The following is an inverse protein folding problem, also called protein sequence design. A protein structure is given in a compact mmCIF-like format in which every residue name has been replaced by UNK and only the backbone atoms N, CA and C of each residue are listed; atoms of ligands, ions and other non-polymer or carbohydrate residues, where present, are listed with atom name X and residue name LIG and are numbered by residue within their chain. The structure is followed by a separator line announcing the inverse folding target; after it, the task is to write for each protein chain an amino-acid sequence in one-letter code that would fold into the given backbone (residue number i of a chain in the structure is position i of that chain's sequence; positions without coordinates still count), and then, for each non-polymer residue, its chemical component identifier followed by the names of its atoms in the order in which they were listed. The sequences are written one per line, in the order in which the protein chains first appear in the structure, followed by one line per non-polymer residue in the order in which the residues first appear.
data_IF_989625478535
#
_entry.id   IF_989625478535
#
_cell.length_a   1.000
_cell.length_b   1.000
_cell.length_c   1.000
_cell.angle_alpha   90.00
_cell.angle_beta   90.00
_cell.angle_gamma   90.00
#
_symmetry.space_group_name_H-M   'P 1'
#
loop_
_entity.id
_entity.type
_entity.pdbx_description
1 polymer ?
#
# COMPACT_ATOMS: atom_id res chain seq x y z
N UNK A 1 -18.23 -6.55 20.14
CA UNK A 1 -17.48 -7.12 18.91
C UNK A 1 -18.40 -8.59 18.01
N UNK A 2 -18.22 -8.55 16.80
CA UNK A 2 -18.63 -9.97 15.90
C UNK A 2 -17.34 -10.69 16.07
N UNK A 3 -17.31 -12.04 16.19
CA UNK A 3 -16.06 -13.08 16.55
C UNK A 3 -16.51 -14.01 15.59
N UNK A 4 -15.26 -14.15 14.58
CA UNK A 4 -15.71 -15.58 13.66
C UNK A 4 -16.23 -16.76 14.47
N UNK A 5 -16.24 -18.04 14.01
CA UNK A 5 -16.28 -19.08 14.80
C UNK A 5 -14.84 -19.82 14.42
N UNK A 6 -14.88 -20.49 16.01
CA UNK A 6 -13.35 -21.44 16.15
C UNK A 6 -12.50 -21.86 14.99
N UNK A 7 -12.95 -22.65 13.72
CA UNK A 7 -13.09 -23.08 12.94
C UNK A 7 -12.28 -22.04 11.66
N UNK A 8 -12.47 -20.46 11.83
CA UNK A 8 -12.23 -19.60 10.78
C UNK A 8 -10.83 -19.26 10.87
N UNK A 9 -10.73 -19.50 9.24
CA UNK A 9 -9.08 -18.67 9.36
C UNK A 9 -8.96 -17.28 9.73
N UNK A 10 -9.86 -16.86 9.84
CA UNK A 10 -9.87 -15.36 10.18
C UNK A 10 -9.66 -14.87 11.97
N UNK A 11 -9.93 -16.06 12.79
CA UNK A 11 -10.04 -16.17 14.17
C UNK A 11 -9.19 -15.20 14.84
N UNK A 12 -7.67 -15.90 14.38
CA UNK A 12 -6.42 -15.40 14.84
C UNK A 12 -6.54 -13.64 15.07
N UNK A 13 -7.10 -13.01 13.30
CA UNK A 13 -6.73 -11.90 12.97
C UNK A 13 -7.90 -10.88 13.77
N UNK A 14 -9.14 -11.58 14.27
CA UNK A 14 -9.81 -10.91 14.90
C UNK A 14 -9.85 -10.86 16.35
N UNK A 15 -9.03 -11.61 17.11
CA UNK A 15 -8.35 -11.81 18.43
C UNK A 15 -7.58 -10.41 18.61
N UNK A 16 -6.77 -10.47 17.21
CA UNK A 16 -5.91 -9.67 17.75
C UNK A 16 -6.56 -7.84 17.07
N UNK A 17 -7.70 -7.53 16.66
CA UNK A 17 -8.40 -6.38 16.53
C UNK A 17 -9.16 -6.82 18.13
N UNK A 18 -10.04 -7.28 18.29
CA UNK A 18 -10.47 -7.61 19.63
C UNK A 18 -9.59 -6.89 20.64
N UNK A 19 -8.21 -7.56 20.94
CA UNK A 19 -7.44 -6.88 21.93
C UNK A 19 -6.58 -5.12 21.59
N UNK A 20 -7.04 -4.47 20.27
CA UNK A 20 -6.62 -3.53 20.24
C UNK A 20 -7.90 -2.74 20.90
N UNK A 21 -8.96 -3.54 20.34
CA UNK A 21 -10.46 -2.77 20.72
C UNK A 21 -10.97 -2.34 22.01
N UNK A 22 -9.71 -3.42 22.84
CA UNK A 22 -9.98 -3.40 24.23
C UNK A 22 -8.86 -2.46 25.00
N UNK A 23 -7.43 -2.82 24.39
CA UNK A 23 -6.47 -1.96 24.73
C UNK A 23 -6.43 -0.54 24.86
N UNK A 24 -7.52 -0.12 24.02
CA UNK A 24 -7.41 1.61 23.97
C UNK A 24 -8.54 1.86 25.20
N UNK A 25 -9.16 0.95 25.97
CA UNK A 25 -10.06 1.25 27.24
C UNK A 25 -8.68 2.23 28.34
N UNK A 26 -6.93 1.26 28.10
CA UNK A 26 -6.56 1.72 29.46
C UNK A 26 -6.21 3.28 29.75
N UNK A 27 -6.42 3.84 28.33
CA UNK A 27 -5.42 5.56 28.43
C UNK A 27 -6.99 6.79 28.02
N UNK A 28 -7.72 6.64 28.07
CA UNK A 28 -8.86 7.50 27.58
C UNK A 28 -8.54 8.44 29.03
N UNK A 29 -7.45 9.13 29.25
CA UNK A 29 -7.95 10.04 30.65
C UNK A 29 -9.30 11.58 30.13
N UNK A 30 -10.06 11.42 30.49
CA UNK A 30 -11.03 12.75 30.70
C UNK A 30 -12.36 11.84 31.39
N UNK A 31 -12.77 12.56 32.13
CA UNK A 31 -13.74 12.72 33.60
C UNK A 31 -15.23 12.35 32.72
N UNK A 32 -14.93 12.11 31.72
CA UNK A 32 -16.67 11.69 30.41
C UNK A 32 -16.40 10.10 29.96
N UNK A 33 -15.24 9.92 30.35
CA UNK A 33 -15.28 8.35 28.99
C UNK A 33 -15.96 7.20 29.93
N UNK A 34 -17.13 7.39 29.33
CA UNK A 34 -17.44 5.99 30.16
C UNK A 34 -16.97 4.76 29.48
N UNK A 35 -16.26 4.09 30.51
CA UNK A 35 -15.74 2.71 30.11
C UNK A 35 -16.98 2.05 28.85
N UNK A 36 -16.76 1.97 27.73
CA UNK A 36 -17.64 0.92 26.61
C UNK A 36 -17.63 -0.30 27.08
N UNK A 37 -18.20 -1.07 27.90
CA UNK A 37 -18.17 -2.58 27.84
C UNK A 37 -18.50 -3.26 26.26
N UNK A 38 -17.29 -4.25 26.17
CA UNK A 38 -17.27 -4.78 24.85
C UNK A 38 -17.74 -6.83 25.00
N UNK A 39 -18.51 -6.78 24.46
CA UNK A 39 -19.13 -7.91 23.97
C UNK A 39 -18.91 -8.63 23.01
N UNK A 40 -18.22 -10.12 23.04
CA UNK A 40 -18.02 -10.89 22.40
C UNK A 40 -19.56 -11.84 21.77
N UNK A 41 -19.42 -11.72 20.47
CA UNK A 41 -21.04 -12.62 19.94
C UNK A 41 -19.95 -13.11 18.93
N UNK A 42 -20.36 -14.46 19.04
CA UNK A 42 -19.82 -15.41 17.44
C UNK A 42 -21.19 -15.05 16.25
N UNK A 43 -20.25 -14.73 15.50
CA UNK A 43 -20.73 -14.96 13.69
C UNK A 43 -20.53 -15.75 12.78
N UNK A 44 -20.53 -16.35 12.12
CA UNK A 44 -20.48 -16.59 10.50
C UNK A 44 -20.90 -15.92 9.54
N UNK A 45 -19.90 -16.49 8.53
CA UNK A 45 -20.13 -15.53 7.21
C UNK A 45 -21.86 -16.23 6.16
N UNK A 46 -22.42 -16.68 7.48
CA UNK A 46 -23.90 -17.55 6.99
C UNK A 46 -24.75 -16.02 7.52
N UNK A 47 -25.83 -15.89 6.60
CA UNK A 47 -26.94 -14.73 6.65
C UNK A 47 -27.79 -15.37 8.38
N UNK A 48 -28.19 -16.51 8.25
CA UNK A 48 -28.55 -16.78 9.68
C UNK A 48 -28.10 -16.69 10.74
N UNK A 49 -26.64 -16.57 11.00
CA UNK A 49 -25.84 -16.90 12.08
C UNK A 49 -25.55 -15.34 12.50
N UNK A 50 -25.53 -14.36 11.29
CA UNK A 50 -25.17 -12.69 11.05
C UNK A 50 -26.56 -12.51 11.69
N UNK A 51 -27.47 -12.52 11.13
CA UNK A 51 -28.70 -12.05 11.89
C UNK A 51 -28.92 -12.21 12.96
N UNK A 52 -28.49 -14.01 13.53
CA UNK A 52 -28.88 -14.23 15.11
C UNK A 52 -28.50 -12.99 15.68
N UNK A 53 -26.37 -13.14 15.49
CA UNK A 53 -25.60 -12.50 16.45
C UNK A 53 -25.84 -10.87 16.52
N UNK A 54 -26.87 -9.99 15.14
CA UNK A 54 -27.10 -8.52 15.35
C UNK A 54 -28.38 -8.45 16.53
N UNK A 55 -29.02 -9.36 16.48
CA UNK A 55 -30.36 -9.56 17.50
C UNK A 55 -29.81 -9.89 18.69
N UNK A 56 -29.25 -10.71 18.90
CA UNK A 56 -28.51 -10.85 19.97
C UNK A 56 -27.90 -9.98 21.00
N UNK A 57 -26.61 -9.00 19.65
CA UNK A 57 -26.28 -8.03 20.36
C UNK A 57 -27.23 -6.77 20.76
N UNK A 58 -28.38 -6.51 19.85
CA UNK A 58 -29.69 -5.79 20.26
C UNK A 58 -30.24 -5.97 21.48
N UNK A 59 -30.99 -7.45 22.21
CA UNK A 59 -31.51 -7.66 22.89
C UNK A 59 -30.34 -7.44 24.24
N UNK A 60 -29.06 -7.36 23.90
CA UNK A 60 -27.96 -7.51 24.71
C UNK A 60 -27.77 -5.84 25.29
N UNK A 61 -28.63 -4.80 24.64
CA UNK A 61 -28.45 -3.16 24.44
C UNK A 61 -27.15 -2.72 23.97
N UNK A 62 -26.90 -3.55 23.07
CA UNK A 62 -25.45 -2.77 22.34
C UNK A 62 -26.08 -1.85 22.11
N UNK A 63 -25.24 -0.35 21.97
CA UNK A 63 -25.16 0.90 20.87
C UNK A 63 -24.99 0.70 19.76
N UNK A 64 -23.76 -0.01 20.04
CA UNK A 64 -23.13 -0.19 18.61
C UNK A 64 -22.06 -1.76 18.08
N UNK A 65 -22.38 -2.51 16.98
CA UNK A 65 -21.73 -3.57 16.71
C UNK A 65 -20.33 -3.38 15.86
N UNK A 66 -19.26 -3.83 16.57
CA UNK A 66 -17.72 -3.79 15.16
C UNK A 66 -17.76 -5.31 14.93
N UNK A 67 -17.39 -5.07 13.66
CA UNK A 67 -17.12 -5.98 12.84
C UNK A 67 -18.22 -6.78 11.92
N UNK A 68 -18.90 -7.61 11.18
CA UNK A 68 -17.50 -8.60 11.26
C UNK A 68 -15.99 -8.28 10.22
N UNK A 69 -15.22 -9.04 10.48
CA UNK A 69 -13.74 -8.56 9.88
C UNK A 69 -13.82 -9.54 8.36
N UNK A 70 -14.92 -10.54 7.88
CA UNK A 70 -14.89 -11.25 6.75
C UNK A 70 -15.65 -10.92 5.83
N UNK A 71 -14.77 -10.51 4.77
CA UNK A 71 -15.41 -9.63 3.37
C UNK A 71 -16.91 -9.91 3.06
N UNK A 72 -16.74 -11.35 2.87
CA UNK A 72 -18.23 -12.01 2.69
C UNK A 72 -19.22 -11.38 3.59
N UNK A 73 -19.19 -11.54 4.76
CA UNK A 73 -20.02 -11.07 5.85
C UNK A 73 -20.69 -9.85 5.81
N UNK A 74 -19.23 -8.85 5.87
CA UNK A 74 -19.30 -7.45 5.01
C UNK A 74 -20.25 -7.25 3.94
N UNK A 75 -20.07 -8.05 2.54
CA UNK A 75 -20.92 -8.24 2.12
C UNK A 75 -22.03 -8.23 1.90
N UNK A 76 -22.89 -8.84 2.66
CA UNK A 76 -24.05 -9.55 3.22
C UNK A 76 -25.15 -8.25 4.03
N UNK A 77 -24.22 -7.08 4.95
CA UNK A 77 -24.85 -6.27 6.10
C UNK A 77 -24.94 -5.30 4.49
N UNK A 78 -23.73 -4.95 3.33
CA UNK A 78 -23.99 -4.28 2.75
C UNK A 78 -25.46 -4.38 1.56
N UNK A 79 -25.28 -5.52 1.46
CA UNK A 79 -27.17 -5.63 0.21
C UNK A 79 -28.54 -5.93 1.32
N UNK A 80 -28.48 -5.43 2.54
CA UNK A 80 -29.52 -5.55 3.52
C UNK A 80 -29.86 -4.09 3.03
N UNK A 81 -31.23 -3.22 3.51
CA UNK A 81 -31.61 -1.96 2.99
C UNK A 81 -31.26 -1.39 4.60
N UNK A 82 -31.74 -2.20 5.77
CA UNK A 82 -31.51 -1.34 6.92
C UNK A 82 -30.68 -2.32 8.05
N UNK A 83 -29.99 -2.10 9.46
CA UNK A 83 -29.95 -2.90 10.33
C UNK A 83 -30.35 -2.53 11.97
N UNK A 84 -30.56 -3.61 12.45
CA UNK A 84 -31.39 -3.39 13.86
C UNK A 84 -30.57 -2.30 14.29
N UNK A 85 -29.20 -2.22 14.37
CA UNK A 85 -28.63 -1.45 15.06
C UNK A 85 -26.89 -0.76 14.36
N UNK A 86 -26.94 0.45 14.98
CA UNK A 86 -25.59 0.79 13.99
C UNK A 86 -24.19 -0.25 13.91
N UNK A 87 -23.45 -0.81 12.99
CA UNK A 87 -22.45 -1.57 12.34
C UNK A 87 -21.53 -0.67 11.97
N UNK A 88 -19.94 -1.05 12.67
CA UNK A 88 -18.83 -0.73 12.23
C UNK A 88 -18.32 -1.44 11.60
N UNK A 89 -18.21 -2.12 10.20
CA UNK A 89 -17.67 -3.42 9.65
C UNK A 89 -16.16 -3.01 9.83
N UNK A 90 -15.06 -4.09 9.24
CA UNK A 90 -13.91 -3.99 10.06
C UNK A 90 -12.86 -4.94 8.51
N UNK A 91 -14.05 -4.35 7.07
CA UNK A 91 -13.86 -4.63 6.14
C UNK A 91 -14.87 -4.04 4.97
N UNK A 92 -14.38 -4.04 3.85
CA UNK A 92 -14.70 -3.56 2.40
C UNK A 92 -15.17 -4.41 1.87
N UNK A 93 -16.54 -4.38 1.11
CA UNK A 93 -16.72 -5.39 0.02
C UNK A 93 -16.20 -4.87 -1.40
N UNK A 94 -16.34 -6.16 -1.72
CA UNK A 94 -15.87 -6.08 -3.67
C UNK A 94 -16.99 -5.75 -3.99
N UNK A 95 -16.82 -4.95 -5.19
CA UNK A 95 -17.31 -4.62 -6.21
C UNK A 95 -19.34 -3.93 -5.95
N UNK A 96 -19.09 -3.37 -4.71
CA UNK A 96 -19.93 -2.98 -3.94
C UNK A 96 -20.63 -1.47 -4.44
N UNK A 97 -21.43 -0.71 -4.55
CA UNK A 97 -21.74 0.86 -4.90
C UNK A 97 -22.12 1.20 -3.09
N UNK A 98 -20.67 2.15 -2.62
CA UNK A 98 -21.05 2.38 -1.38
C UNK A 98 -22.03 3.66 -1.20
N UNK A 99 -22.88 4.44 -2.34
CA UNK A 99 -24.01 4.81 -1.61
C UNK A 99 -24.75 4.24 -1.70
N UNK A 100 -25.10 2.96 -1.69
CA UNK A 100 -26.09 2.09 -1.79
C UNK A 100 -26.50 1.08 -0.58
N UNK A 101 -25.28 1.08 0.54
CA UNK A 101 -25.38 0.69 1.63
C UNK A 101 -25.83 1.03 2.80
N UNK A 102 -26.36 0.51 3.69
CA UNK A 102 -27.50 0.92 4.87
C UNK A 102 -26.65 1.73 5.24
N UNK A 103 -27.46 3.19 5.58
CA UNK A 103 -26.66 4.56 6.24
C UNK A 103 -26.13 4.30 7.37
N UNK A 104 -26.89 3.47 8.25
CA UNK A 104 -25.88 2.45 9.80
C UNK A 104 -25.13 1.45 9.13
N UNK A 105 -24.43 1.76 8.19
CA UNK A 105 -23.04 0.60 8.15
C UNK A 105 -22.17 1.23 7.86
N UNK A 106 -21.13 0.96 8.67
CA UNK A 106 -19.99 2.33 8.61
C UNK A 106 -19.02 1.32 8.51
N UNK A 107 -17.71 1.61 7.35
CA UNK A 107 -16.87 0.61 6.96
C UNK A 107 -14.99 1.24 7.24
N UNK A 108 -14.70 0.18 8.01
CA UNK A 108 -13.01 0.44 8.73
C UNK A 108 -12.52 -0.14 7.94
N UNK A 109 -11.25 -0.64 7.23
CA UNK A 109 -10.34 -1.37 6.55
C UNK A 109 -8.90 -1.10 6.69
N UNK A 110 -7.81 -2.21 6.54
CA UNK A 110 -6.92 -2.23 6.55
C UNK A 110 -6.80 -2.27 4.20
N UNK A 111 -7.38 -1.60 3.67
CA UNK A 111 -7.40 -2.00 2.35
C UNK A 111 -5.93 -1.62 1.72
N UNK A 112 -5.51 -2.51 0.74
CA UNK A 112 -4.26 -2.28 0.20
C UNK A 112 -4.27 -1.58 -1.21
N UNK A 113 -5.97 -1.56 -1.74
CA UNK A 113 -6.03 -1.17 -2.77
C UNK A 113 -6.14 0.36 -2.55
N UNK A 114 -6.85 0.98 -1.46
CA UNK A 114 -7.59 2.38 -0.64
C UNK A 114 -5.73 2.81 -0.47
N UNK A 115 -5.07 2.07 -0.12
CA UNK A 115 -3.54 1.99 -0.24
C UNK A 115 -2.56 2.50 -1.03
N UNK A 116 -3.04 1.41 -2.45
CA UNK A 116 -2.16 1.88 -3.71
C UNK A 116 -2.68 3.07 -4.17
N UNK A 117 -4.30 3.41 -4.31
CA UNK A 117 -4.88 4.65 -4.71
C UNK A 117 -4.04 6.08 -4.03
N UNK A 118 -3.95 6.05 -2.83
CA UNK A 118 -3.63 7.44 -2.53
C UNK A 118 -1.95 7.01 -2.62
N UNK A 119 -1.14 6.08 -2.87
CA UNK A 119 0.19 5.82 -3.22
C UNK A 119 0.50 6.65 -4.48
N UNK A 120 -0.60 6.37 -5.64
CA UNK A 120 -0.73 6.65 -6.84
C UNK A 120 -0.41 7.91 -7.07
N UNK A 121 -1.72 8.43 -6.28
CA UNK A 121 -2.00 9.93 -6.05
C UNK A 121 -1.21 10.90 -6.00
N UNK A 122 -0.67 10.55 -4.99
CA UNK A 122 0.76 10.99 -4.37
C UNK A 122 2.23 10.76 -5.06
N UNK A 123 2.22 10.01 -5.96
CA UNK A 123 2.92 9.61 -7.29
C UNK A 123 3.26 10.57 -8.28
N UNK A 124 1.66 10.73 -9.01
CA UNK A 124 1.15 11.74 -9.51
C UNK A 124 1.70 13.49 -9.62
N UNK A 125 1.04 13.17 -8.18
CA UNK A 125 1.27 14.87 -7.46
C UNK A 125 2.73 15.37 -7.49
N UNK A 126 4.24 14.16 -6.98
CA UNK A 126 5.12 14.24 -7.07
C UNK A 126 5.93 14.30 -8.36
N UNK A 127 5.00 13.78 -9.82
CA UNK A 127 5.54 13.96 -10.93
C UNK A 127 6.39 15.67 -11.28
N UNK A 128 7.59 16.14 -12.05
CA UNK A 128 7.69 17.19 -12.41
C UNK A 128 6.84 17.84 -13.44
N UNK A 129 6.73 18.87 -13.06
CA UNK A 129 5.71 19.49 -14.38
C UNK A 129 6.57 19.94 -15.26
N UNK A 130 6.37 19.04 -16.46
CA UNK A 130 6.54 19.36 -17.73
C UNK A 130 7.14 20.80 -18.15
N UNK A 131 8.23 21.89 -17.70
CA UNK A 131 8.21 23.21 -18.46
C UNK A 131 7.84 22.95 -19.59
N UNK A 132 8.24 21.96 -20.75
CA UNK A 132 8.60 21.70 -22.31
C UNK A 132 8.00 20.93 -23.28
N UNK A 133 6.58 20.50 -22.29
CA UNK A 133 5.67 19.93 -23.19
C UNK A 133 6.15 18.97 -24.20
N UNK A 134 7.35 18.63 -24.09
CA UNK A 134 7.94 17.46 -25.27
C UNK A 134 8.04 15.83 -24.54
N UNK A 135 7.95 15.85 -24.07
CA UNK A 135 7.41 14.19 -23.39
C UNK A 135 6.54 14.39 -22.08
N UNK A 136 5.38 13.76 -22.00
CA UNK A 136 4.46 13.29 -21.34
C UNK A 136 5.28 12.14 -19.95
N UNK A 137 5.32 12.58 -18.78
CA UNK A 137 5.71 11.75 -18.26
C UNK A 137 4.92 10.10 -17.85
N UNK A 138 5.76 9.20 -18.09
CA UNK A 138 5.73 8.02 -17.85
C UNK A 138 6.05 7.20 -16.48
N UNK A 139 4.84 6.24 -15.59
CA UNK A 139 4.78 5.46 -14.88
C UNK A 139 5.38 4.14 -15.05
N UNK A 140 6.16 3.18 -14.10
CA UNK A 140 6.51 1.78 -14.55
C UNK A 140 5.34 1.49 -13.37
N UNK A 141 4.21 0.23 -13.81
CA UNK A 141 3.22 -0.32 -12.45
C UNK A 141 4.33 -1.78 -13.08
N UNK A 142 4.83 -1.92 -11.82
CA UNK A 142 4.89 -3.36 -11.12
C UNK A 142 4.90 -4.38 -10.41
N UNK A 143 3.89 -5.61 -10.65
CA UNK A 143 3.19 -6.37 -9.75
C UNK A 143 3.72 -7.32 -9.94
N UNK A 144 3.27 -8.71 -8.69
CA UNK A 144 3.51 -10.18 -8.91
C UNK A 144 1.96 -10.36 -9.05
N UNK A 145 2.03 -11.53 -9.25
CA UNK A 145 1.11 -12.35 -9.47
C UNK A 145 -0.11 -12.79 -8.37
N UNK A 146 0.38 -12.31 -7.28
CA UNK A 146 -0.93 -12.71 -5.80
C UNK A 146 -2.03 -12.13 -6.17
N UNK A 147 -3.10 -12.35 -5.69
CA UNK A 147 -4.50 -12.04 -5.46
C UNK A 147 -4.30 -10.17 -4.78
N UNK A 148 -3.88 -9.87 -3.78
CA UNK A 148 -3.53 -8.60 -2.98
C UNK A 148 -2.71 -7.77 -4.52
N UNK A 149 -1.36 -8.27 -5.02
CA UNK A 149 -0.60 -7.40 -5.92
C UNK A 149 -1.42 -7.24 -7.24
N UNK A 150 -2.24 -8.14 -7.29
CA UNK A 150 -3.53 -7.81 -8.57
C UNK A 150 -4.44 -6.63 -8.16
N UNK A 151 -4.68 -6.89 -7.19
CA UNK A 151 -5.95 -5.81 -6.72
C UNK A 151 -5.10 -3.85 -6.80
N UNK A 152 -3.90 -4.33 -6.26
CA UNK A 152 -2.98 -3.28 -5.63
C UNK A 152 -2.68 -2.55 -6.99
N UNK A 153 -2.59 -3.35 -8.30
CA UNK A 153 -2.04 -2.94 -9.51
C UNK A 153 -3.18 -2.44 -9.78
N UNK A 154 -4.60 -2.91 -10.46
CA UNK A 154 -5.53 -2.37 -10.65
C UNK A 154 -6.41 -1.35 -10.11
N UNK A 155 -5.91 -0.89 -8.84
CA UNK A 155 -6.16 0.66 -7.98
C UNK A 155 -5.07 1.46 -8.31
N UNK A 156 -3.67 0.80 -8.34
CA UNK A 156 -2.70 1.94 -9.30
C UNK A 156 -3.25 2.47 -10.79
N UNK A 157 -3.58 1.48 -11.55
CA UNK A 157 -3.80 1.76 -13.01
C UNK A 157 -5.17 2.52 -13.16
N UNK A 158 -6.11 2.55 -12.30
CA UNK A 158 -7.37 3.27 -12.09
C UNK A 158 -7.16 5.15 -12.20
N UNK A 159 -6.25 4.97 -10.69
CA UNK A 159 -5.73 6.41 -10.28
C UNK A 159 -5.13 7.21 -12.12
N UNK A 160 -4.04 6.40 -12.70
CA UNK A 160 -3.24 6.75 -13.46
C UNK A 160 -3.91 6.97 -14.49
N UNK A 161 -5.32 6.28 -15.01
CA UNK A 161 -6.01 6.23 -15.74
C UNK A 161 -6.96 7.47 -15.63
N UNK A 162 -7.48 7.48 -14.25
CA UNK A 162 -8.14 9.22 -14.34
C UNK A 162 -7.24 10.44 -14.19
N UNK A 163 -6.03 10.66 -13.73
CA UNK A 163 -5.26 11.17 -14.28
C UNK A 163 -4.34 11.51 -15.38
N UNK A 164 -4.47 10.64 -16.31
CA UNK A 164 -4.28 11.05 -17.79
C UNK A 164 -2.71 10.94 -17.96
N UNK A 165 -2.21 10.01 -16.98
CA UNK A 165 -1.01 9.82 -16.87
C UNK A 165 -0.32 8.55 -17.84
N UNK A 166 0.38 8.70 -18.50
CA UNK A 166 0.93 7.79 -19.40
C UNK A 166 1.55 6.11 -18.61
N UNK A 167 1.13 5.17 -18.51
CA UNK A 167 1.65 3.96 -17.38
C UNK A 167 2.02 2.62 -18.68
N UNK A 168 2.87 2.36 -18.14
CA UNK A 168 3.50 0.51 -18.25
C UNK A 168 3.09 -0.45 -17.15
N UNK A 169 2.56 -1.10 -17.45
CA UNK A 169 2.47 -2.91 -16.49
C UNK A 169 3.17 -3.60 -16.46
N UNK A 170 4.33 -4.15 -16.29
CA UNK A 170 5.16 -5.01 -15.96
C UNK A 170 4.62 -6.13 -14.83
N UNK A 171 4.30 -7.47 -15.55
CA UNK A 171 4.58 -8.49 -14.51
C UNK A 171 5.35 -8.77 -13.53
N UNK A 172 5.77 -8.69 -12.60
CA UNK A 172 7.18 -9.36 -11.78
C UNK A 172 7.41 -10.74 -12.01
N UNK A 173 8.18 -11.35 -12.52
CA UNK A 173 8.64 -13.14 -12.09
C UNK A 173 10.54 -12.58 -11.93
N UNK A 174 10.95 -13.55 -11.35
CA UNK A 174 12.86 -13.75 -11.43
C UNK A 174 13.36 -13.36 -12.61
N UNK A 175 12.83 -14.01 -13.74
CA UNK A 175 13.27 -13.88 -15.03
C UNK A 175 13.48 -12.88 -15.54
N UNK A 176 12.48 -12.04 -15.58
CA UNK A 176 12.50 -10.55 -15.78
C UNK A 176 13.19 -9.46 -15.59
N UNK A 177 14.36 -9.44 -14.71
CA UNK A 177 15.03 -8.63 -13.82
C UNK A 177 16.31 -8.34 -14.96
N UNK A 178 16.78 -8.88 -16.09
CA UNK A 178 17.61 -8.17 -16.63
C UNK A 178 17.31 -7.60 -17.96
N UNK A 179 15.84 -7.88 -18.09
CA UNK A 179 15.36 -7.38 -19.33
C UNK A 179 14.82 -5.90 -18.63
N UNK A 180 14.52 -5.77 -17.42
CA UNK A 180 13.99 -4.85 -16.52
C UNK A 180 15.22 -4.08 -16.39
N UNK A 181 15.90 -4.11 -16.34
CA UNK A 181 17.31 -2.97 -16.49
C UNK A 181 17.72 -2.53 -17.61
N UNK A 182 17.69 -3.35 -18.76
CA UNK A 182 17.58 -2.57 -19.89
C UNK A 182 16.28 -1.54 -20.13
N UNK A 183 15.32 -2.28 -19.30
CA UNK A 183 14.18 -1.20 -20.02
C UNK A 183 14.04 -0.38 -19.40
N UNK A 184 14.92 0.24 -18.42
CA UNK A 184 14.31 1.53 -17.44
C UNK A 184 16.18 2.67 -17.66
N UNK A 185 16.99 1.94 -17.97
CA UNK A 185 17.99 2.37 -19.19
C UNK A 185 17.57 3.42 -20.12
N UNK A 186 17.82 4.53 -19.72
CA UNK A 186 18.28 5.92 -21.02
C UNK A 186 18.17 5.98 -21.83
N UNK A 187 17.98 5.66 -23.20
CA UNK A 187 18.63 5.42 -24.57
C UNK A 187 18.27 6.92 -25.47
N UNK A 188 19.44 6.62 -26.36
CA UNK A 188 19.36 7.91 -27.62
C UNK A 188 17.85 7.17 -28.02
N UNK A 189 17.65 8.15 -29.19
CA UNK A 189 16.31 8.38 -29.92
C UNK A 189 17.01 7.55 -31.09
N UNK A 190 16.40 7.07 -32.15
CA UNK A 190 16.89 6.52 -33.14
C UNK A 190 18.10 7.32 -34.42
N UNK A 191 17.08 8.62 -34.00
CA UNK A 191 17.91 9.10 -35.18
C UNK A 191 19.49 9.90 -34.36
N UNK A 192 19.75 10.03 -32.67
CA UNK A 192 20.34 10.42 -31.99
C UNK A 192 21.61 9.35 -31.95
N UNK A 193 20.97 8.33 -32.03
CA UNK A 193 22.07 7.00 -32.62
C UNK A 193 22.68 6.72 -33.76
N UNK A 194 21.56 6.86 -34.82
CA UNK A 194 22.26 7.36 -36.04
C UNK A 194 23.62 7.60 -36.52
N UNK A 195 23.28 9.52 -35.79
CA UNK A 195 24.16 10.47 -35.75
C UNK A 195 25.09 10.23 -35.52
N UNK A 196 25.60 9.55 -33.98
CA UNK A 196 26.62 8.99 -33.27
C UNK A 196 27.34 7.99 -34.52
N UNK A 197 26.88 6.75 -34.76
CA UNK A 197 27.26 5.81 -35.97
C UNK A 197 27.47 6.63 -37.29
N UNK A 198 27.15 7.66 -37.80
CA UNK A 198 27.55 8.26 -38.95
C UNK A 198 28.58 8.76 -38.30
N UNK A 199 29.22 9.33 -37.52
CA UNK A 199 29.93 10.32 -37.30
C UNK A 199 31.06 9.94 -36.60
N UNK A 200 31.34 8.42 -36.31
CA UNK A 200 32.04 7.28 -36.03
C UNK A 200 32.48 6.93 -37.45
N UNK A 201 31.58 6.40 -37.98
CA UNK A 201 31.70 6.49 -39.87
C UNK A 201 33.07 6.80 -40.52
N UNK A 202 32.25 8.33 -40.57
CA UNK A 202 33.36 9.44 -41.31
C UNK A 202 34.32 9.81 -40.97
N UNK A 203 34.33 9.63 -39.26
CA UNK A 203 35.70 9.94 -38.45
C UNK A 203 36.58 8.61 -38.51
N UNK A 204 36.00 6.95 -38.80
CA UNK A 204 36.90 6.41 -38.73
C UNK A 204 37.84 6.38 -40.24
N UNK A 205 37.05 6.92 -41.50
CA UNK A 205 37.37 6.67 -42.68
C UNK A 205 38.67 7.64 -43.22
N UNK A 206 38.73 9.01 -42.17
CA UNK A 206 39.55 9.65 -42.02
C UNK A 206 40.66 9.21 -41.62
N UNK A 207 40.59 8.48 -40.57
CA UNK A 207 41.82 7.61 -39.84
C UNK A 207 43.20 7.40 -40.67
N UNK A 208 44.08 7.65 -40.31
CA UNK A 208 45.53 6.86 -41.05
C UNK A 208 46.71 5.80 -40.56
N UNK A 209 46.25 5.86 -38.76
CA UNK A 209 46.31 4.79 -38.48
C UNK A 209 45.61 4.06 -37.17
N UNK A 210 46.17 3.02 -36.87
CA UNK A 210 45.42 2.10 -35.83
C UNK A 210 45.13 2.63 -34.67
N UNK A 211 46.34 3.78 -34.33
CA UNK A 211 46.01 4.44 -33.07
C UNK A 211 44.90 5.16 -33.07
N UNK A 212 45.07 6.01 -34.09
CA UNK A 212 43.75 6.92 -34.24
C UNK A 212 42.46 6.21 -34.20
N UNK A 213 42.72 5.37 -34.78
CA UNK A 213 40.72 4.70 -34.90
C UNK A 213 40.57 4.31 -33.70
N UNK A 214 41.50 3.87 -32.67
CA UNK A 214 41.36 3.51 -31.49
C UNK A 214 40.67 4.89 -30.48
N UNK A 215 41.41 6.06 -30.85
CA UNK A 215 41.48 7.11 -29.91
C UNK A 215 40.09 7.61 -30.48
N UNK A 216 39.46 7.91 -31.94
CA UNK A 216 38.26 8.35 -32.00
C UNK A 216 36.96 7.28 -31.84
N UNK A 217 37.05 6.06 -31.67
CA UNK A 217 36.34 5.19 -31.34
C UNK A 217 36.18 5.38 -29.66
N UNK A 218 37.64 6.00 -28.94
CA UNK A 218 37.01 5.60 -27.67
C UNK A 218 36.48 7.16 -27.50
N UNK A 219 36.57 8.26 -28.45
CA UNK A 219 35.76 9.66 -28.07
C UNK A 219 34.81 9.45 -28.46
N UNK A 220 34.12 9.16 -29.32
CA UNK A 220 32.83 8.96 -29.84
C UNK A 220 31.84 7.69 -28.89
N UNK A 221 32.24 6.76 -28.74
CA UNK A 221 31.67 6.31 -27.86
C UNK A 221 31.76 7.56 -26.42
N UNK A 222 32.11 7.32 -25.78
CA UNK A 222 32.41 8.82 -24.47
C UNK A 222 31.17 9.75 -24.57
N UNK A 223 31.21 10.27 -25.93
CA UNK A 223 30.40 11.12 -26.65
C UNK A 223 29.13 10.62 -26.04
N UNK A 224 28.62 9.31 -26.27
CA UNK A 224 27.22 8.92 -26.91
C UNK A 224 27.33 7.95 -25.58
N UNK A 225 28.21 8.41 -24.79
CA UNK A 225 27.71 7.65 -23.26
C UNK A 225 27.11 8.77 -22.38
N UNK A 226 27.70 10.12 -22.33
CA UNK A 226 27.31 11.16 -22.35
C UNK A 226 26.19 11.91 -22.27
N UNK A 227 25.60 11.76 -23.54
CA UNK A 227 24.48 12.10 -23.77
C UNK A 227 23.53 11.14 -23.80
N UNK A 228 23.36 9.99 -24.01
CA UNK A 228 22.68 9.02 -22.45
C UNK A 228 22.61 9.17 -21.61
N UNK A 229 23.51 9.47 -20.95
CA UNK A 229 23.15 10.17 -19.08
C UNK A 229 22.41 11.18 -19.39
N UNK A 230 22.26 12.30 -20.14
CA UNK A 230 21.55 13.67 -20.53
C UNK A 230 20.44 12.94 -20.85
N UNK A 231 19.99 11.96 -20.91
CA UNK A 231 18.46 11.74 -21.92
C UNK A 231 17.72 11.14 -20.86
N UNK A 232 16.65 11.75 -20.92
CA UNK A 232 15.20 11.84 -20.03
C UNK A 232 14.84 9.74 -19.85
N UNK A 233 15.22 9.67 -18.71
CA UNK A 233 14.60 8.11 -18.18
C UNK A 233 13.16 7.98 -19.08
N UNK A 234 13.58 6.28 -19.43
CA UNK A 234 11.87 6.39 -20.12
C UNK A 234 10.59 6.44 -19.48
N UNK A 235 11.13 6.06 -17.91
CA UNK A 235 10.06 6.52 -16.63
C UNK A 235 10.28 7.38 -15.34
N UNK A 236 9.94 7.95 -15.13
CA UNK A 236 10.37 8.91 -14.38
C UNK A 236 9.61 8.49 -13.10
N UNK A 237 9.35 7.69 -12.34
CA UNK A 237 8.76 6.99 -11.59
C UNK A 237 8.03 5.54 -11.63
N UNK A 238 8.34 5.11 -10.55
CA UNK A 238 7.23 3.64 -10.33
C UNK A 238 6.65 3.48 -9.26
N UNK A 239 5.85 2.52 -9.84
CA UNK A 239 4.48 1.85 -8.23
C UNK A 239 5.07 0.56 -8.39
N UNK A 240 5.25 -0.20 -6.84
CA UNK A 240 5.55 -1.08 -6.53
C UNK A 240 4.20 -1.85 -6.21
N UNK A 241 3.45 -3.17 -6.38
CA UNK A 241 2.67 -3.95 -5.77
C UNK A 241 3.63 -4.97 -5.78
N UNK A 242 4.23 -5.64 -4.72
CA UNK A 242 5.11 -6.14 -4.57
C UNK A 242 5.93 -6.24 -2.84
N UNK A 243 6.22 -7.35 -2.80
CA UNK A 243 6.84 -7.62 -1.69
C UNK A 243 8.09 -7.21 -0.88
N UNK A 244 8.13 -7.53 0.02
CA UNK A 244 9.72 -6.76 0.62
C UNK A 244 10.95 -7.05 -0.48
N UNK A 245 10.78 -8.41 -0.58
CA UNK A 245 11.55 -9.41 -0.91
C UNK A 245 11.60 -8.68 -2.47
N UNK A 246 10.83 -9.12 -3.24
CA UNK A 246 10.37 -9.01 -4.61
C UNK A 246 10.57 -7.54 -5.16
N UNK A 247 10.70 -6.06 -3.98
CA UNK A 247 10.88 -4.72 -4.28
C UNK A 247 12.12 -4.82 -4.42
N UNK A 248 13.16 -5.27 -3.18
CA UNK A 248 14.20 -5.51 -3.33
C UNK A 248 15.16 -5.44 -4.42
N UNK A 249 14.99 -6.82 -5.27
CA UNK A 249 15.38 -7.62 -6.35
C UNK A 249 15.07 -6.83 -7.92
N UNK A 250 14.02 -5.83 -7.56
CA UNK A 250 13.83 -4.77 -8.57
C UNK A 250 14.04 -3.47 -8.38
N UNK A 251 14.70 -2.90 -6.93
CA UNK A 251 15.19 -1.87 -6.78
C UNK A 251 16.46 -1.24 -7.48
N UNK A 252 17.04 -2.58 -7.13
CA UNK A 252 18.50 -2.48 -7.79
C UNK A 252 18.45 -2.40 -9.39
N UNK A 253 17.14 -2.26 -10.19
CA UNK A 253 17.28 -2.10 -11.79
C UNK A 253 16.90 -1.04 -12.08
N UNK A 254 16.73 0.26 -10.74
CA UNK A 254 16.34 1.33 -11.62
C UNK A 254 17.47 2.35 -11.80
N UNK A 255 17.49 3.15 -12.85
CA UNK A 255 18.46 4.09 -12.57
C UNK A 255 18.83 4.94 -11.41
N UNK A 256 19.73 5.23 -10.64
CA UNK A 256 19.87 6.51 -9.84
C UNK A 256 18.54 7.81 -9.94
N UNK A 257 17.74 8.14 -9.20
CA UNK A 257 16.50 9.05 -8.94
C UNK A 257 15.41 8.72 -9.52
N UNK A 258 15.37 7.79 -9.81
CA UNK A 258 14.03 7.40 -9.99
C UNK A 258 13.18 7.50 -8.89
N UNK A 259 12.26 7.80 -9.21
CA UNK A 259 11.56 7.85 -8.06
C UNK A 259 10.24 6.64 -7.70
N UNK A 260 10.34 5.64 -6.83
CA UNK A 260 9.63 4.57 -6.30
C UNK A 260 9.05 4.52 -5.01
N UNK A 261 7.86 4.02 -5.48
CA UNK A 261 6.63 3.67 -4.23
C UNK A 261 6.10 2.27 -4.26
N UNK A 262 5.51 2.13 -2.91
CA UNK A 262 5.01 0.77 -3.19
C UNK A 262 4.13 0.89 -2.18
N UNK A 263 3.29 -0.13 -1.98
CA UNK A 263 2.61 -0.49 -0.66
C UNK A 263 3.09 -0.81 0.43
N UNK A 264 2.07 -1.07 1.67
CA UNK A 264 3.20 -1.15 3.07
C UNK A 264 3.72 -2.52 3.02
N UNK A 265 3.03 -3.39 1.92
CA UNK A 265 3.50 -4.91 1.52
C UNK A 265 5.15 -4.58 1.24
N UNK A 266 6.17 -3.42 1.34
CA UNK A 266 7.18 -3.35 0.90
C UNK A 266 8.01 -3.02 2.27
N UNK A 267 7.03 -2.60 3.63
CA UNK A 267 8.27 -2.56 4.90
C UNK A 267 9.05 -4.39 5.14
N UNK A 268 10.35 -3.88 4.98
CA UNK A 268 11.22 -4.81 5.79
C UNK A 268 10.79 -5.45 7.09
N UNK A 269 10.31 -4.57 7.85
CA UNK A 269 10.52 -4.88 9.44
C UNK A 269 11.22 -3.98 9.89
N UNK A 270 11.45 -4.68 11.19
CA UNK A 270 12.24 -3.78 12.05
C UNK A 270 13.67 -4.19 12.09
N UNK A 271 14.61 -3.39 11.87
CA UNK A 271 15.88 -3.52 11.86
C UNK A 271 16.97 -3.69 12.93
N UNK A 272 16.06 -3.98 14.27
CA UNK A 272 16.80 -3.98 15.14
C UNK A 272 16.33 -6.00 16.05
N UNK A 273 15.10 -6.13 15.11
CA UNK A 273 14.44 -6.86 15.71
C UNK A 273 15.01 -9.03 14.59
N UNK A 274 15.37 -8.38 13.40
CA UNK A 274 15.92 -9.42 12.37
C UNK A 274 16.91 -8.87 11.34
N UNK A 275 17.97 -9.17 11.43
CA UNK A 275 19.32 -9.57 10.39
C UNK A 275 18.51 -9.24 8.48
N UNK A 276 17.52 -10.16 8.17
CA UNK A 276 17.11 -10.54 7.66
C UNK A 276 16.13 -8.73 7.04
N UNK A 277 15.69 -8.19 7.61
CA UNK A 277 14.80 -7.01 7.76
C UNK A 277 16.36 -6.03 7.58
N UNK A 278 17.11 -5.55 8.30
CA UNK A 278 18.27 -5.11 8.12
C UNK A 278 18.94 -4.71 6.94
N UNK A 279 18.97 -6.22 6.13
CA UNK A 279 19.44 -6.55 4.52
C UNK A 279 18.23 -5.74 4.04
N UNK A 280 17.07 -6.21 4.38
CA UNK A 280 15.75 -5.25 3.45
C UNK A 280 15.80 -3.94 3.11
N UNK A 281 16.04 -3.63 4.55
CA UNK A 281 16.05 -1.50 4.67
C UNK A 281 17.57 -1.13 3.80
N UNK A 282 18.44 -1.89 4.11
CA UNK A 282 19.76 -1.42 2.55
C UNK A 282 19.13 -1.22 1.40
N UNK A 283 18.44 -2.55 1.04
CA UNK A 283 18.22 -2.58 -0.44
C UNK A 283 17.33 -2.19 -1.01
N UNK A 284 16.10 -1.75 -0.25
CA UNK A 284 15.02 -0.75 -0.47
C UNK A 284 15.61 0.88 0.13
N UNK A 285 16.23 1.24 0.30
CA UNK A 285 16.87 2.36 0.18
C UNK A 285 16.34 3.59 -0.78
N UNK A 286 15.34 5.01 -0.36
CA UNK A 286 15.00 5.25 -1.48
C UNK A 286 13.74 4.61 -1.63
N UNK A 287 13.43 3.84 -1.79
CA UNK A 287 11.82 3.58 -2.01
C UNK A 287 10.48 3.87 -1.00
N UNK A 288 9.61 4.71 -1.01
CA UNK A 288 8.77 5.47 -0.11
C UNK A 288 7.41 4.37 -0.40
N UNK A 289 6.87 4.28 1.35
CA UNK A 289 5.57 3.78 0.95
C UNK A 289 4.71 4.25 2.36
N UNK A 290 3.70 3.94 2.23
CA UNK A 290 2.79 4.41 3.83
C UNK A 290 2.93 2.86 4.91
N UNK A 291 3.00 3.72 5.92
CA UNK A 291 2.92 2.50 7.12
C UNK A 291 2.12 3.45 8.16
N UNK A 292 1.23 2.66 9.07
CA UNK A 292 0.49 3.34 9.97
C UNK A 292 1.44 3.20 11.22
N UNK A 293 0.90 4.41 11.59
CA UNK A 293 1.86 5.76 12.81
C UNK A 293 1.98 4.33 13.79
N UNK A 294 1.19 3.54 14.33
CA UNK A 294 1.60 2.76 15.46
C UNK A 294 2.54 1.84 15.01
N UNK A 295 2.81 1.79 14.24
CA UNK A 295 3.89 0.56 13.49
C UNK A 295 5.44 1.57 14.10
N UNK A 296 5.27 2.79 12.99
CA UNK A 296 6.43 3.51 12.92
C UNK A 296 6.92 4.25 14.01
N UNK A 297 6.12 5.03 14.86
CA UNK A 297 6.22 6.08 15.80
C UNK A 297 6.39 5.20 17.40
N UNK A 298 5.87 4.11 17.43
CA UNK A 298 6.06 3.68 19.28
C UNK A 298 7.10 2.61 19.16
N UNK A 299 7.86 2.47 19.77
CA UNK A 299 8.90 1.94 20.50
C UNK A 299 7.70 0.60 21.69
N UNK A 300 8.28 -0.26 21.96
CA UNK A 300 7.85 -1.74 22.74
C UNK A 300 7.36 -1.00 24.21
N UNK A 301 8.07 -0.80 24.20
CA UNK A 301 7.99 0.23 25.96
C UNK A 301 7.12 1.33 25.97
N UNK A 302 7.21 2.21 24.95
CA UNK A 302 6.32 3.12 24.98
C UNK A 302 4.51 2.71 24.46
N UNK A 303 4.69 1.39 23.17
CA UNK A 303 3.73 0.83 23.46
C UNK A 303 2.99 0.15 25.10
N UNK A 304 3.60 -0.51 25.66
CA UNK A 304 3.05 -1.49 26.89
C UNK A 304 2.60 -0.49 27.68
N UNK A 305 3.48 1.18 27.83
CA UNK A 305 2.65 2.07 28.98
C UNK A 305 1.63 2.88 28.52
N UNK A 306 1.25 2.97 27.03
CA UNK A 306 0.44 3.64 26.27
C UNK A 306 -0.85 2.22 26.20
N UNK A 307 -0.40 0.80 26.06
CA UNK A 307 -1.74 0.29 25.75
C UNK A 307 -1.88 -0.95 26.88
N UNK A 308 -0.95 -0.78 27.59
CA UNK A 308 -1.13 -1.87 29.12
C UNK A 308 -1.11 -3.06 28.65
N UNK A 309 -0.52 -3.32 27.30
CA UNK A 309 -0.37 -5.24 27.00
C UNK A 309 1.34 -4.84 25.70
N UNK A 310 1.75 -6.25 25.78
CA UNK A 310 2.83 -6.55 24.75
C UNK A 310 3.09 -6.07 23.33
N UNK A 311 3.70 -5.18 22.53
CA UNK A 311 3.26 -5.33 21.44
C UNK A 311 3.38 -6.38 20.56
N UNK A 312 2.56 -6.49 19.45
CA UNK A 312 2.38 -7.44 18.69
C UNK A 312 3.76 -7.74 17.45
N UNK A 313 4.12 -8.88 17.63
CA UNK A 313 5.73 -9.41 16.69
C UNK A 313 5.41 -9.08 15.86
N UNK A 314 4.52 -9.06 14.44
CA UNK A 314 4.72 -9.34 13.35
C UNK A 314 3.67 -7.64 12.94
N UNK A 315 4.41 -7.48 11.57
CA UNK A 315 3.68 -6.20 11.22
C UNK A 315 2.23 -5.77 10.77
N UNK A 316 1.72 -7.60 10.47
CA UNK A 316 0.57 -7.79 10.15
C UNK A 316 -0.60 -7.65 11.48
N UNK A 317 0.27 -8.03 12.68
CA UNK A 317 -0.25 -8.10 13.83
C UNK A 317 -0.50 -6.94 14.65
N UNK A 318 0.64 -5.60 14.29
CA UNK A 318 0.11 -4.46 14.44
C UNK A 318 -0.42 -3.36 13.72
N UNK A 319 -0.25 -3.88 12.18
CA UNK A 319 -1.91 -2.74 11.70
C UNK A 319 -2.92 -3.42 12.38
N UNK A 320 -3.41 -4.90 12.17
CA UNK A 320 -4.56 -5.33 12.77
C UNK A 320 -4.66 -4.69 14.46
N UNK A 321 -3.76 -4.96 15.45
CA UNK A 321 -3.85 -4.32 16.12
C UNK A 321 -4.46 -2.49 16.67
N UNK A 322 -3.93 -2.15 15.77
CA UNK A 322 -4.38 -0.57 15.26
C UNK A 322 -5.48 -0.41 14.03
N UNK A 323 -6.05 -1.63 13.73
CA UNK A 323 -8.12 -1.38 13.12
C UNK A 323 -8.55 -1.32 14.77
N UNK A 324 -7.88 -2.52 15.61
CA UNK A 324 -9.00 -2.28 16.78
C UNK A 324 -8.75 -1.53 17.85
N UNK A 325 -7.88 -0.49 17.45
CA UNK A 325 -7.67 0.76 18.31
C UNK A 325 -8.71 1.92 17.79
N UNK A 326 -8.79 1.84 16.63
CA UNK A 326 -8.90 3.32 15.35
C UNK A 326 -10.70 3.07 15.48
N UNK A 327 -11.12 1.18 15.45
CA UNK A 327 -12.41 0.90 15.51
C UNK A 327 -13.07 1.10 16.40
N UNK A 328 -12.66 1.34 18.17
CA UNK A 328 -13.04 1.66 19.19
C UNK A 328 -13.30 3.10 18.99
N UNK A 329 -11.97 3.94 19.10
CA UNK A 329 -12.30 5.61 18.78
C UNK A 329 -13.60 6.16 17.42
N UNK A 330 -13.66 5.27 16.46
CA UNK A 330 -14.46 5.37 15.47
C UNK A 330 -16.01 4.87 16.21
N UNK A 331 -15.96 3.94 16.73
CA UNK A 331 -17.46 3.53 17.10
C UNK A 331 -18.02 4.13 18.19
N UNK A 332 -17.01 4.62 19.15
CA UNK A 332 -17.26 5.70 20.34
C UNK A 332 -17.91 7.36 19.65
N UNK A 333 -16.75 7.57 18.56
CA UNK A 333 -17.64 8.84 18.26
C UNK A 333 -18.54 9.01 17.43
N UNK A 334 -18.87 7.34 16.70
CA UNK A 334 -20.12 7.48 16.47
C UNK A 334 -21.52 7.13 17.33
N UNK A 335 -21.03 6.35 18.05
CA UNK A 335 -22.13 6.55 19.51
C UNK A 335 -22.46 7.66 19.76
N UNK A 336 -21.64 9.09 20.16
CA UNK A 336 -21.90 10.08 19.81
C UNK A 336 -22.88 11.39 19.05
N UNK A 337 -22.89 10.76 17.99
CA UNK A 337 -23.52 10.69 17.16
C UNK A 337 -22.54 11.99 16.07
N UNK A 338 -21.49 11.63 16.22
CA UNK A 338 -20.32 12.53 15.45
C UNK A 338 -20.32 11.57 13.85
N UNK A 339 -20.24 12.96 12.85
CA UNK A 339 -20.12 11.54 11.68
C UNK A 339 -18.39 11.25 11.41
N UNK A 340 -18.59 10.09 10.93
CA UNK A 340 -17.44 8.86 10.80
C UNK A 340 -17.03 9.45 9.26
N UNK A 341 -17.29 10.57 8.40
CA UNK A 341 -16.73 11.12 7.39
C UNK A 341 -15.22 12.03 7.94
N UNK A 342 -13.91 11.93 7.25
CA UNK A 342 -13.62 12.29 7.30
C UNK A 342 -12.38 12.37 8.44
N UNK A 343 -12.99 11.92 9.63
CA UNK A 343 -12.12 11.50 11.02
C UNK A 343 -10.94 10.68 10.78
N UNK A 344 -9.39 11.14 11.35
CA UNK A 344 -8.44 10.49 10.87
C UNK A 344 -8.67 9.62 12.10
N UNK A 345 -8.39 7.66 12.34
CA UNK A 345 -8.15 7.25 13.40
C UNK A 345 -6.97 7.61 14.18
N UNK A 346 -6.86 7.04 15.95
CA UNK A 346 -5.48 7.48 16.32
C UNK A 346 -4.24 6.51 16.09
N UNK A 347 -4.31 5.72 14.81
CA UNK A 347 -3.00 4.98 14.48
C UNK A 347 -3.25 5.22 13.06
N UNK A 348 -3.68 5.90 12.41
CA UNK A 348 -3.35 6.04 11.18
C UNK A 348 -4.99 6.32 9.89
#
# INVERSE_FOLDING_TARGET
MLMPPDDSPFLAAARIVANGLAASNAHIDGPQDRSAEIFLVESSSQTASLDAALDAALVSGADIVVGPIERSAVEMLARKKTLPLPVLALNVPDNTDLSAVPQNLGLISISTEYEAEWIAQAAVAALPHSINNLSRPKIAVIAGSAAWQMRARDAFENVLAHAQIDYEVISFSPEILDDLQTKFEPTLSPEEAAQFDQELREALAKAESSQQRKLITKRVHAARRARVTQSEPPFQAALLALSAQEAALVRNRFPRGTRIWGTSAINPGDPDLSSAATTLSYDLDGVAFPECPLVVQLKPADFEARFGTSMPYSLSAKRLFALGVDARTTALAWSQGRSLQGEAGETG
#
